data_IF_462099261580
#
_entry.id   IF_462099261580
#
_cell.length_a   1.000
_cell.length_b   1.000
_cell.length_c   1.000
_cell.angle_alpha   90.00
_cell.angle_beta   90.00
_cell.angle_gamma   90.00
#
_symmetry.space_group_name_H-M   'P 1'
#
loop_
_entity.id
_entity.type
_entity.pdbx_description
1 polymer ?
#
# COMPACT_ATOMS: atom_id res chain seq x y z
N UNK A 1 -43.08 -45.48 -41.21
CA UNK A 1 -42.85 -44.45 -42.11
C UNK A 1 -41.84 -43.26 -41.30
N UNK A 2 -40.89 -42.90 -41.06
CA UNK A 2 -40.57 -42.64 -40.64
C UNK A 2 -39.07 -40.84 -41.34
N UNK A 3 -40.04 -40.46 -41.94
CA UNK A 3 -39.29 -39.28 -42.85
C UNK A 3 -38.46 -37.99 -41.73
N UNK A 4 -37.02 -38.39 -42.24
CA UNK A 4 -36.00 -38.41 -42.04
C UNK A 4 -35.71 -36.88 -42.12
N UNK A 5 -35.49 -35.58 -41.51
CA UNK A 5 -35.28 -34.69 -42.22
C UNK A 5 -33.75 -33.67 -42.14
N UNK A 6 -33.21 -33.08 -43.43
CA UNK A 6 -32.12 -33.34 -43.89
C UNK A 6 -31.48 -32.33 -43.22
N UNK A 7 -30.37 -32.20 -43.47
CA UNK A 7 -28.88 -31.79 -42.36
C UNK A 7 -28.52 -30.61 -43.72
N UNK A 8 -28.82 -28.93 -43.10
CA UNK A 8 -28.22 -27.98 -43.89
C UNK A 8 -27.27 -27.48 -42.71
N UNK A 9 -25.91 -27.40 -43.37
CA UNK A 9 -24.55 -26.04 -43.44
C UNK A 9 -24.69 -24.85 -42.37
N UNK A 10 -23.54 -24.90 -42.27
CA UNK A 10 -22.50 -23.80 -41.22
C UNK A 10 -22.58 -22.53 -41.76
N UNK A 11 -23.10 -21.24 -41.21
CA UNK A 11 -22.44 -19.96 -41.57
C UNK A 11 -21.81 -19.50 -40.47
N UNK A 12 -20.55 -19.28 -40.79
CA UNK A 12 -20.07 -18.99 -39.32
C UNK A 12 -20.22 -17.34 -38.54
N UNK A 13 -20.39 -17.32 -37.27
CA UNK A 13 -19.40 -15.34 -36.94
C UNK A 13 -18.92 -16.19 -35.92
N UNK A 14 -16.99 -15.94 -36.14
CA UNK A 14 -16.22 -16.01 -34.92
C UNK A 14 -16.55 -14.83 -33.96
N UNK A 15 -16.83 -15.36 -32.81
CA UNK A 15 -16.78 -14.51 -31.65
C UNK A 15 -16.12 -14.93 -30.71
N UNK A 16 -14.81 -14.32 -30.02
CA UNK A 16 -13.70 -14.72 -29.36
C UNK A 16 -14.17 -15.15 -28.31
N UNK A 17 -14.56 -16.34 -27.37
CA UNK A 17 -14.59 -17.07 -26.20
C UNK A 17 -13.00 -16.15 -25.32
N UNK A 18 -13.92 -15.25 -23.92
CA UNK A 18 -13.34 -14.96 -23.19
C UNK A 18 -12.25 -16.16 -22.57
N UNK A 19 -10.67 -15.77 -22.74
CA UNK A 19 -10.00 -16.59 -22.28
C UNK A 19 -10.49 -16.72 -20.90
N UNK A 20 -10.86 -18.46 -20.24
CA UNK A 20 -10.88 -18.77 -19.19
C UNK A 20 -9.01 -18.45 -18.78
N UNK A 21 -8.96 -17.99 -17.79
CA UNK A 21 -7.71 -18.06 -17.31
C UNK A 21 -7.53 -19.20 -16.88
N UNK A 22 -6.87 -19.69 -17.10
CA UNK A 22 -6.14 -21.22 -16.58
C UNK A 22 -5.56 -21.04 -15.44
N UNK A 23 -6.40 -21.64 -14.47
CA UNK A 23 -5.70 -21.68 -12.90
C UNK A 23 -4.44 -22.28 -12.65
N UNK A 24 -3.51 -22.67 -13.65
CA UNK A 24 -2.20 -23.28 -13.93
C UNK A 24 -1.42 -21.65 -13.59
N UNK A 25 -2.06 -20.79 -13.71
CA UNK A 25 -1.16 -19.66 -13.70
C UNK A 25 -0.81 -18.69 -12.58
N UNK A 26 -1.48 -19.55 -11.58
CA UNK A 26 -1.31 -19.05 -9.79
C UNK A 26 -0.15 -19.82 -8.83
N UNK A 27 0.35 -21.03 -9.18
CA UNK A 27 1.19 -22.02 -8.75
C UNK A 27 2.73 -21.39 -8.65
N UNK A 28 2.97 -20.32 -8.86
CA UNK A 28 4.62 -19.60 -8.63
C UNK A 28 4.52 -18.96 -7.30
N UNK A 29 3.45 -18.41 -6.69
CA UNK A 29 3.34 -17.69 -5.61
C UNK A 29 2.40 -18.24 -4.26
N UNK A 30 3.67 -18.55 -3.63
CA UNK A 30 3.47 -19.19 -2.41
C UNK A 30 3.23 -18.85 -1.06
N UNK A 31 2.09 -18.52 -0.31
CA UNK A 31 1.58 -17.71 0.93
C UNK A 31 2.58 -17.89 2.12
N UNK A 32 2.94 -19.36 1.91
CA UNK A 32 3.54 -20.17 3.42
C UNK A 32 4.86 -19.87 3.43
N UNK A 33 5.25 -20.27 1.85
CA UNK A 33 6.68 -19.46 1.36
C UNK A 33 6.92 -17.84 1.85
N UNK A 34 6.15 -17.28 1.25
CA UNK A 34 6.57 -15.94 1.37
C UNK A 34 6.20 -15.62 3.06
N UNK A 35 5.94 -16.13 3.93
CA UNK A 35 5.44 -15.62 5.18
C UNK A 35 6.78 -16.46 5.82
N UNK A 36 7.13 -17.52 5.40
CA UNK A 36 8.45 -18.34 6.26
C UNK A 36 9.81 -17.11 5.70
N UNK A 37 9.75 -16.68 4.35
CA UNK A 37 10.84 -16.12 4.17
C UNK A 37 11.02 -14.59 4.88
N UNK A 38 9.47 -13.85 5.26
CA UNK A 38 9.89 -12.42 5.87
C UNK A 38 9.98 -12.91 7.72
N UNK A 39 9.39 -14.31 8.02
CA UNK A 39 9.81 -14.66 9.03
C UNK A 39 11.62 -14.77 10.08
N UNK A 40 11.80 -15.50 8.42
CA UNK A 40 13.87 -15.80 8.40
C UNK A 40 14.34 -14.44 8.53
N UNK A 41 14.15 -12.90 8.08
CA UNK A 41 14.39 -11.78 7.24
C UNK A 41 13.70 -11.08 8.57
N UNK A 42 13.12 -11.09 9.68
CA UNK A 42 12.63 -10.70 10.73
C UNK A 42 13.81 -11.14 11.79
N UNK A 43 13.85 -12.56 11.84
CA UNK A 43 14.38 -12.95 13.14
C UNK A 43 16.03 -12.69 12.95
N UNK A 44 16.41 -12.49 11.82
CA UNK A 44 17.81 -11.71 11.58
C UNK A 44 17.90 -10.70 11.06
N UNK A 45 17.18 -9.71 11.63
CA UNK A 45 17.44 -8.38 11.68
C UNK A 45 18.27 -8.02 12.91
N UNK A 46 19.33 -6.86 12.64
CA UNK A 46 19.20 -5.50 12.08
C UNK A 46 20.03 -6.17 10.25
N UNK A 47 20.20 -7.29 10.44
CA UNK A 47 21.47 -8.29 9.78
C UNK A 47 20.51 -8.58 8.82
N UNK A 48 21.42 -9.38 7.58
CA UNK A 48 20.47 -9.92 6.50
C UNK A 48 20.75 -11.57 7.08
N UNK A 49 19.77 -12.15 5.97
CA UNK A 49 19.89 -13.61 6.58
C UNK A 49 21.10 -14.34 6.03
N UNK A 50 20.81 -15.67 6.87
CA UNK A 50 21.84 -16.56 6.51
C UNK A 50 21.57 -18.12 6.06
N UNK A 51 21.98 -19.08 5.09
CA UNK A 51 21.86 -19.96 4.62
C UNK A 51 21.21 -21.49 5.32
N UNK A 52 21.91 -21.04 6.49
CA UNK A 52 21.94 -21.86 7.92
C UNK A 52 19.99 -21.72 8.34
N UNK A 53 19.51 -20.27 8.02
CA UNK A 53 17.65 -20.25 8.79
C UNK A 53 17.05 -21.09 8.00
N UNK A 54 17.89 -21.25 6.26
CA UNK A 54 17.11 -22.01 5.24
C UNK A 54 17.19 -22.74 4.97
N UNK A 55 17.96 -23.93 6.07
CA UNK A 55 18.87 -25.31 5.73
C UNK A 55 17.87 -26.30 5.65
N UNK A 56 16.29 -26.57 5.84
CA UNK A 56 15.21 -26.99 5.34
C UNK A 56 14.86 -26.93 4.08
N UNK A 57 14.62 -25.44 3.77
CA UNK A 57 14.51 -25.31 2.66
C UNK A 57 15.55 -25.91 1.83
N UNK A 58 16.60 -25.83 1.70
CA UNK A 58 18.02 -25.90 1.06
C UNK A 58 18.46 -27.43 0.73
N UNK A 59 17.70 -28.48 1.92
CA UNK A 59 17.98 -29.72 1.86
C UNK A 59 17.08 -30.60 0.78
N UNK A 60 15.73 -29.99 0.66
CA UNK A 60 15.18 -30.38 -0.64
C UNK A 60 15.75 -30.46 -1.68
N UNK A 61 16.12 -30.91 -2.25
CA UNK A 61 16.55 -31.33 -3.87
C UNK A 61 16.05 -30.27 -4.70
N UNK A 62 16.55 -28.71 -4.90
CA UNK A 62 15.44 -28.07 -5.84
C UNK A 62 15.67 -28.30 -7.20
N UNK A 63 14.87 -28.95 -7.52
CA UNK A 63 14.61 -29.32 -9.06
C UNK A 63 14.59 -27.68 -9.77
N UNK A 64 14.54 -27.48 -11.08
CA UNK A 64 14.58 -26.25 -11.41
C UNK A 64 13.43 -25.06 -11.49
N UNK A 65 11.93 -25.69 -11.46
CA UNK A 65 11.25 -25.72 -10.99
C UNK A 65 10.46 -24.43 -9.62
N UNK A 66 11.05 -25.64 -8.40
CA UNK A 66 11.31 -24.99 -7.17
C UNK A 66 12.22 -23.87 -6.40
N UNK A 67 13.44 -23.79 -7.53
CA UNK A 67 14.24 -22.92 -7.81
C UNK A 67 13.59 -21.52 -8.43
N UNK A 68 12.61 -21.75 -9.37
CA UNK A 68 11.97 -20.16 -9.84
C UNK A 68 10.99 -20.18 -8.58
N UNK A 69 10.05 -21.02 -8.26
CA UNK A 69 9.38 -20.51 -7.14
C UNK A 69 9.71 -20.10 -6.07
N UNK A 70 10.64 -20.45 -5.41
CA UNK A 70 11.28 -19.62 -4.57
C UNK A 70 12.11 -18.21 -5.08
N UNK A 71 12.36 -17.99 -6.63
CA UNK A 71 13.10 -16.91 -6.60
C UNK A 71 11.64 -15.94 -7.01
N UNK A 72 10.33 -16.59 -7.39
CA UNK A 72 9.79 -15.43 -7.86
C UNK A 72 8.98 -15.10 -6.53
N UNK A 73 8.79 -15.76 -5.25
CA UNK A 73 8.23 -15.08 -3.76
C UNK A 73 9.66 -14.57 -3.58
N UNK A 74 10.96 -14.23 -3.61
CA UNK A 74 11.56 -13.33 -2.40
C UNK A 74 11.33 -11.99 -3.61
N UNK A 75 11.72 -12.23 -5.09
CA UNK A 75 11.46 -10.97 -6.11
C UNK A 75 9.86 -10.15 -5.52
N UNK A 76 9.26 -10.98 -5.90
CA UNK A 76 7.45 -10.67 -4.88
C UNK A 76 7.51 -9.42 -4.00
N UNK A 77 8.46 -10.37 -2.82
CA UNK A 77 8.47 -9.73 -1.76
C UNK A 77 9.56 -8.43 -1.68
N UNK A 78 9.89 -8.23 -2.70
CA UNK A 78 11.53 -6.81 -2.86
C UNK A 78 10.63 -6.10 -3.83
N UNK A 79 9.70 -6.61 -4.67
CA UNK A 79 8.94 -5.67 -5.41
C UNK A 79 8.11 -4.66 -4.33
N UNK A 80 7.28 -5.36 -3.76
CA UNK A 80 6.18 -4.99 -2.38
C UNK A 80 7.07 -4.22 -1.79
N UNK A 81 8.35 -4.35 -1.55
CA UNK A 81 9.50 -3.71 -0.13
C UNK A 81 8.93 -3.90 0.70
N UNK A 82 8.73 -5.37 1.41
CA UNK A 82 8.47 -5.85 2.55
C UNK A 82 9.71 -6.69 3.13
N UNK A 83 10.65 -7.29 1.88
CA UNK A 83 12.19 -7.29 2.05
C UNK A 83 12.94 -6.60 1.33
N UNK A 84 14.41 -6.53 1.54
CA UNK A 84 15.10 -6.02 0.57
C UNK A 84 16.63 -7.15 -0.03
N UNK A 85 17.30 -7.03 -0.60
CA UNK A 85 18.19 -7.92 -1.15
C UNK A 85 19.42 -6.71 -0.35
N UNK A 86 19.91 -7.25 0.66
CA UNK A 86 21.26 -6.60 0.62
C UNK A 86 22.79 -7.48 0.26
N UNK A 87 22.92 -6.92 -1.29
CA UNK A 87 24.15 -7.35 -2.16
C UNK A 87 24.59 -5.90 -2.60
N UNK A 88 26.31 -6.24 -2.27
CA UNK A 88 26.95 -5.07 -2.78
C UNK A 88 26.48 -4.07 -4.23
N UNK A 89 26.47 -2.88 -3.82
CA UNK A 89 25.86 -1.74 -4.51
C UNK A 89 26.33 -1.96 -6.27
N UNK A 90 27.19 -2.90 -6.95
CA UNK A 90 27.26 -2.94 -7.98
C UNK A 90 26.66 -4.05 -9.35
N UNK A 91 26.39 -5.24 -8.82
CA UNK A 91 25.26 -6.04 -9.30
C UNK A 91 23.59 -6.05 -9.35
N UNK A 92 23.19 -6.28 -10.12
CA UNK A 92 21.65 -6.65 -10.43
C UNK A 92 21.67 -7.52 -9.56
N UNK A 93 20.73 -7.64 -8.39
CA UNK A 93 19.90 -9.05 -7.93
C UNK A 93 19.23 -10.34 -8.77
N UNK A 94 19.03 -9.92 -9.94
CA UNK A 94 18.47 -10.62 -11.13
C UNK A 94 19.52 -11.88 -11.54
N UNK A 95 20.56 -11.36 -11.51
CA UNK A 95 22.38 -12.34 -11.74
C UNK A 95 22.14 -13.53 -10.27
N UNK A 96 21.69 -12.84 -9.41
CA UNK A 96 21.96 -14.06 -8.14
C UNK A 96 21.50 -15.51 -8.32
N UNK A 97 22.15 -16.25 -7.82
CA UNK A 97 21.51 -17.75 -7.69
C UNK A 97 19.85 -17.62 -6.69
N UNK A 98 19.31 -18.66 -6.35
CA UNK A 98 18.59 -18.55 -5.09
C UNK A 98 19.35 -18.73 -3.94
N UNK A 99 20.03 -19.31 -3.96
CA UNK A 99 21.13 -19.09 -2.90
C UNK A 99 21.41 -18.10 -1.98
N UNK A 100 22.28 -17.70 -3.43
CA UNK A 100 22.72 -15.57 -2.67
C UNK A 100 21.78 -15.13 -2.47
N UNK A 101 20.47 -15.34 -3.15
CA UNK A 101 19.12 -14.32 -2.77
C UNK A 101 18.99 -14.77 -1.03
N UNK A 102 19.14 -15.90 -0.88
CA UNK A 102 18.70 -16.45 0.41
C UNK A 102 20.04 -16.16 1.85
N UNK A 103 21.15 -15.95 1.23
CA UNK A 103 22.03 -15.60 1.88
C UNK A 103 22.07 -13.27 2.30
N UNK A 104 21.03 -13.14 1.66
CA UNK A 104 21.11 -11.61 1.42
C UNK A 104 19.91 -10.87 1.51
N UNK A 105 18.79 -11.62 1.99
CA UNK A 105 17.63 -11.05 3.02
C UNK A 105 17.30 -10.49 3.88
N UNK A 106 17.17 -9.11 3.66
CA UNK A 106 16.60 -8.19 5.21
C UNK A 106 15.37 -7.65 5.35
N UNK A 107 14.95 -8.16 6.05
CA UNK A 107 13.64 -7.39 6.64
C UNK A 107 13.42 -5.32 6.54
N UNK A 108 12.22 -5.12 6.23
CA UNK A 108 12.19 -3.59 5.66
C UNK A 108 11.18 -3.46 6.96
N UNK A 109 10.98 -1.86 7.45
CA UNK A 109 10.44 -1.14 8.29
C UNK A 109 8.71 -1.80 7.40
N UNK A 110 8.34 -2.05 6.36
CA UNK A 110 6.74 -2.56 6.00
C UNK A 110 7.15 -3.78 6.34
N UNK A 111 8.05 -4.48 6.56
CA UNK A 111 7.79 -6.48 6.34
C UNK A 111 7.74 -6.68 8.18
N UNK A 112 8.05 -5.64 8.83
CA UNK A 112 8.36 -5.43 10.28
C UNK A 112 6.90 -5.59 10.97
N UNK A 113 6.49 -4.38 10.12
CA UNK A 113 4.71 -3.49 10.38
C UNK A 113 4.06 -4.42 9.77
N UNK A 114 4.35 -5.71 9.05
CA UNK A 114 3.25 -6.01 8.38
C UNK A 114 3.14 -7.47 9.09
N UNK A 115 4.06 -7.75 9.47
CA UNK A 115 3.66 -9.23 10.36
C UNK A 115 3.28 -8.92 11.97
N UNK A 116 3.85 -7.53 12.34
CA UNK A 116 2.98 -7.02 13.53
C UNK A 116 1.47 -6.80 13.06
N UNK A 117 0.72 -6.55 12.45
CA UNK A 117 -0.61 -6.65 12.11
C UNK A 117 -1.13 -5.25 12.74
N UNK A 118 -0.34 -4.40 13.12
CA UNK A 118 -0.62 -3.30 13.59
C UNK A 118 -0.97 -1.52 13.11
N UNK A 119 -0.16 -1.93 11.65
CA UNK A 119 0.09 -0.97 10.28
C UNK A 119 0.98 -0.08 11.17
N UNK A 120 1.73 -0.60 11.78
CA UNK A 120 3.28 -0.13 12.26
C UNK A 120 3.54 1.27 12.43
N UNK A 121 4.81 1.85 12.40
CA UNK A 121 5.18 3.29 13.20
C UNK A 121 4.77 4.10 11.70
N UNK A 122 4.29 3.70 10.36
CA UNK A 122 3.08 4.48 9.54
C UNK A 122 1.96 4.80 10.68
N UNK A 123 1.23 3.68 10.92
CA UNK A 123 -0.02 4.01 11.35
C UNK A 123 -0.04 5.16 12.89
N UNK A 124 1.40 5.20 13.66
CA UNK A 124 1.43 5.86 14.47
C UNK A 124 1.81 7.35 13.94
N UNK A 125 2.45 7.61 12.97
CA UNK A 125 2.15 8.61 11.96
C UNK A 125 1.65 9.45 11.83
N UNK A 126 0.48 8.53 11.29
CA UNK A 126 -0.81 8.54 10.69
C UNK A 126 -2.05 9.67 11.54
N UNK A 127 -1.48 8.91 12.41
CA UNK A 127 -2.34 9.42 13.96
C UNK A 127 -1.99 10.85 14.09
N UNK A 128 -0.99 11.50 13.90
CA UNK A 128 -1.09 13.16 13.79
C UNK A 128 -1.69 13.80 12.56
N UNK A 129 -2.20 13.32 11.47
CA UNK A 129 -2.37 13.60 10.65
C UNK A 129 -4.05 13.79 11.22
N UNK A 130 -4.62 12.92 11.35
CA UNK A 130 -5.77 12.62 12.46
C UNK A 130 -6.53 13.45 13.43
N UNK A 131 -5.33 13.58 14.34
CA UNK A 131 -5.35 14.84 15.27
C UNK A 131 -5.11 16.40 14.78
N UNK A 132 -4.81 16.46 13.31
CA UNK A 132 -4.63 17.88 12.85
C UNK A 132 -6.34 17.80 12.56
N UNK A 133 -6.53 17.12 11.77
CA UNK A 133 -8.09 17.21 11.08
C UNK A 133 -9.19 17.15 12.06
N UNK A 134 -8.64 16.70 13.31
CA UNK A 134 -9.91 17.08 14.43
C UNK A 134 -9.95 18.89 14.95
N UNK A 135 -8.53 19.07 15.28
CA UNK A 135 -8.56 20.21 15.79
C UNK A 135 -8.62 21.59 14.85
N UNK A 136 -8.85 20.90 13.59
CA UNK A 136 -8.77 22.24 12.15
C UNK A 136 -10.42 22.08 12.03
N UNK A 137 -11.58 20.76 12.01
CA UNK A 137 -12.50 20.71 12.47
C UNK A 137 -13.39 21.75 13.30
N UNK A 138 -12.99 21.47 14.90
CA UNK A 138 -12.86 22.54 15.85
C UNK A 138 -13.15 23.58 15.83
N UNK A 139 -12.10 23.94 15.36
CA UNK A 139 -12.01 25.60 15.04
C UNK A 139 -12.36 26.47 14.22
N UNK A 140 -13.11 25.19 12.72
CA UNK A 140 -14.39 26.04 11.54
C UNK A 140 -15.43 25.98 12.64
N UNK A 141 -15.96 25.36 13.29
CA UNK A 141 -16.59 24.55 14.14
C UNK A 141 -16.98 26.04 15.11
N UNK A 142 -16.02 26.17 15.74
CA UNK A 142 -16.31 27.35 16.43
C UNK A 142 -16.23 29.16 15.86
N UNK A 143 -15.80 28.80 14.75
CA UNK A 143 -15.66 30.17 13.64
C UNK A 143 -16.96 30.28 13.51
N UNK A 144 -17.62 29.22 12.79
CA UNK A 144 -19.49 29.10 12.34
C UNK A 144 -20.34 29.49 13.65
N UNK A 145 -19.83 29.13 14.97
CA UNK A 145 -21.07 29.53 16.30
C UNK A 145 -20.61 30.85 16.28
N UNK A 146 -19.38 31.67 16.13
CA UNK A 146 -19.50 32.83 16.52
C UNK A 146 -20.06 34.14 15.64
N UNK A 147 -19.46 33.24 13.99
CA UNK A 147 -19.74 34.27 12.75
C UNK A 147 -21.63 34.21 12.20
N UNK A 148 -21.91 32.94 12.61
CA UNK A 148 -22.94 32.77 11.76
C UNK A 148 -24.09 33.17 12.36
N UNK A 149 -25.09 34.15 12.66
CA UNK A 149 -26.23 34.39 13.29
C UNK A 149 -27.44 33.82 13.19
N UNK A 150 -27.77 33.18 12.16
CA UNK A 150 -29.06 32.32 11.52
C UNK A 150 -28.92 31.06 12.37
N UNK A 151 -30.15 30.63 13.22
CA UNK A 151 -29.70 29.50 13.70
C UNK A 151 -29.84 28.08 12.62
N UNK A 152 -30.64 27.82 11.25
CA UNK A 152 -30.89 27.52 10.25
C UNK A 152 -29.85 26.74 9.05
N UNK A 153 -28.93 28.23 9.20
CA UNK A 153 -27.77 27.81 8.64
C UNK A 153 -26.88 27.66 9.72
N UNK A 154 -26.94 27.95 10.82
CA UNK A 154 -25.60 27.41 11.22
C UNK A 154 -25.25 25.82 11.85
N UNK A 155 -26.75 25.45 12.17
CA UNK A 155 -26.94 23.94 11.89
C UNK A 155 -26.96 23.21 10.81
N UNK A 156 -27.09 24.00 9.69
CA UNK A 156 -26.84 22.79 8.36
C UNK A 156 -24.94 23.03 8.00
N UNK A 157 -24.37 23.94 8.30
CA UNK A 157 -22.99 24.03 8.04
C UNK A 157 -22.19 23.57 8.98
N UNK A 158 -22.73 23.27 10.92
CA UNK A 158 -21.87 22.34 11.43
C UNK A 158 -22.42 20.77 10.71
N UNK A 159 -23.38 20.45 10.68
CA UNK A 159 -23.74 19.03 9.85
C UNK A 159 -22.75 18.75 8.77
N UNK A 160 -22.88 19.38 7.76
CA UNK A 160 -21.92 19.53 6.42
C UNK A 160 -20.99 19.41 6.89
N UNK A 161 -20.00 20.07 8.00
CA UNK A 161 -18.93 20.17 8.53
C UNK A 161 -18.29 18.82 8.36
N UNK A 162 -19.17 17.98 9.72
CA UNK A 162 -19.12 16.45 10.30
C UNK A 162 -19.12 15.49 9.28
N UNK A 163 -19.65 15.63 8.25
CA UNK A 163 -19.62 14.79 6.78
C UNK A 163 -18.63 15.02 6.08
N UNK A 164 -17.73 15.90 5.72
CA UNK A 164 -16.95 15.98 5.16
C UNK A 164 -15.65 14.63 5.24
N UNK A 165 -15.51 14.29 3.97
CA UNK A 165 -14.61 13.53 4.35
C UNK A 165 -13.06 13.75 4.79
N UNK A 166 -12.04 13.59 5.11
CA UNK A 166 -10.92 13.90 5.98
C UNK A 166 -10.21 14.73 4.74
N UNK A 167 -10.11 13.86 3.70
CA UNK A 167 -9.06 14.73 2.71
C UNK A 167 -9.87 16.04 2.11
N UNK A 168 -11.42 16.10 2.01
CA UNK A 168 -11.44 17.43 2.24
C UNK A 168 -11.41 18.16 2.85
N UNK A 169 -11.31 17.98 4.19
CA UNK A 169 -10.86 18.81 5.55
C UNK A 169 -9.79 19.55 5.43
N UNK A 170 -8.77 18.99 4.89
CA UNK A 170 -7.50 19.68 4.66
C UNK A 170 -7.70 20.76 3.20
N UNK A 171 -8.31 20.27 2.46
CA UNK A 171 -8.71 21.25 1.39
C UNK A 171 -9.22 22.31 1.78
N UNK A 172 -10.26 22.22 2.41
CA UNK A 172 -11.40 23.30 3.36
C UNK A 172 -10.36 24.27 4.30
N UNK A 173 -9.77 23.62 4.90
CA UNK A 173 -9.10 24.49 6.03
C UNK A 173 -7.83 25.48 5.18
N UNK A 174 -7.11 24.85 4.16
CA UNK A 174 -6.38 25.74 3.21
C UNK A 174 -6.46 26.54 2.41
N UNK A 175 -7.69 26.61 2.17
CA UNK A 175 -8.54 27.19 1.44
C UNK A 175 -9.25 28.54 2.54
N UNK A 176 -9.67 27.90 2.89
CA UNK A 176 -10.21 29.44 3.91
C UNK A 176 -8.68 29.95 4.92
N UNK A 177 -8.03 29.31 5.30
CA UNK A 177 -6.88 30.45 5.69
C UNK A 177 -6.40 31.27 4.49
N UNK A 178 -6.17 31.22 3.46
CA UNK A 178 -6.08 32.13 1.97
C UNK A 178 -6.73 33.12 1.82
N UNK A 179 -8.25 32.34 1.95
CA UNK A 179 -8.65 33.99 1.94
C UNK A 179 -8.84 34.40 2.63
N UNK A 180 -8.95 33.90 4.01
CA UNK A 180 -8.74 34.71 5.17
C UNK A 180 -6.98 35.81 5.20
N UNK A 181 -5.96 35.12 4.96
CA UNK A 181 -4.64 35.74 4.83
C UNK A 181 -4.99 36.69 3.69
N UNK A 182 -5.56 36.47 2.51
CA UNK A 182 -6.13 37.55 1.39
C UNK A 182 -6.12 39.20 2.10
N UNK A 183 -7.67 39.27 2.98
CA UNK A 183 -8.26 39.76 3.46
C UNK A 183 -7.67 40.62 4.70
N UNK A 184 -6.34 40.15 5.06
CA UNK A 184 -5.91 40.58 6.10
C UNK A 184 -4.51 41.59 5.94
N UNK A 185 -5.06 43.11 5.72
CA UNK A 185 -3.72 44.15 5.88
C UNK A 185 -2.74 43.54 6.47
N UNK A 186 -1.77 44.14 5.56
CA UNK A 186 -0.12 44.25 6.55
C UNK A 186 -0.01 42.35 7.01
N UNK A 187 -0.25 41.34 6.32
CA UNK A 187 0.48 40.44 6.69
C UNK A 187 1.79 39.96 6.92
N UNK A 188 2.31 40.35 5.82
CA UNK A 188 3.48 40.07 5.90
C UNK A 188 4.29 40.76 7.11
N UNK A 189 4.32 41.94 7.27
CA UNK A 189 4.26 42.64 8.58
C UNK A 189 4.73 41.93 10.21
N UNK A 190 2.95 41.24 10.10
CA UNK A 190 2.65 40.41 10.81
C UNK A 190 3.06 39.35 11.22
N UNK A 191 3.82 38.76 10.16
CA UNK A 191 4.33 37.13 9.90
C UNK A 191 6.07 37.83 10.00
N UNK A 192 6.57 38.88 9.92
CA UNK A 192 8.02 38.74 10.09
C UNK A 192 7.83 39.18 12.04
N UNK A 193 7.04 39.34 12.24
CA UNK A 193 7.01 39.57 13.99
C UNK A 193 6.73 38.29 14.67
N UNK A 194 6.40 37.16 13.88
CA UNK A 194 6.06 36.09 14.54
C UNK A 194 7.64 34.91 14.17
N UNK A 195 8.49 35.01 12.92
CA UNK A 195 9.26 34.48 12.97
C UNK A 195 10.58 35.30 13.04
N UNK A 196 11.00 35.82 13.90
CA UNK A 196 11.90 36.95 14.29
C UNK A 196 12.02 36.62 15.79
#
# INVERSE_FOLDING_TARGET
MVLRIPQRKEIGYSLLSPTLIRPEQMSKFDRELQKLILEKAIDAHPDATDAKQFHELLMTRFDSDEEKKVRANIIYLVEHKIITIDYNQHSNYNNLSSYQLINSIRATEKGIDFMLDDGGLSAILNVTTIKFHHDAIQQIADLIELTVQDPEDKQRFLTQLKQLPYETIKHVSLELVNKGLAQIPNVAQWLGKFLD
#
